data_IF_378994339983
#
_entry.id   IF_378994339983
#
_cell.length_a   1.000
_cell.length_b   1.000
_cell.length_c   1.000
_cell.angle_alpha   90.00
_cell.angle_beta   90.00
_cell.angle_gamma   90.00
#
_symmetry.space_group_name_H-M   'P 1'
#
loop_
_entity.id
_entity.type
_entity.pdbx_description
1 polymer ?
#
# COMPACT_ATOMS: atom_id res chain seq x y z
N UNK A 1 3.82 13.54 -17.73
CA UNK A 1 3.05 11.94 -16.98
C UNK A 1 3.08 12.79 -15.56
N UNK A 2 2.02 12.43 -15.00
CA UNK A 2 1.51 12.29 -13.76
C UNK A 2 2.57 10.93 -12.87
N UNK A 3 3.59 11.63 -12.24
CA UNK A 3 4.11 10.36 -11.84
C UNK A 3 3.90 10.38 -10.15
N UNK A 4 2.68 10.68 -10.23
CA UNK A 4 2.00 10.64 -8.67
C UNK A 4 0.76 9.24 -8.94
N UNK A 5 0.23 9.24 -9.76
CA UNK A 5 -0.99 8.39 -10.13
C UNK A 5 0.10 6.42 -10.25
N UNK A 6 1.35 6.96 -11.37
CA UNK A 6 1.90 6.02 -10.88
C UNK A 6 2.46 5.71 -9.82
N UNK A 7 3.36 6.73 -8.71
CA UNK A 7 3.78 6.09 -7.15
C UNK A 7 2.73 5.75 -6.77
N UNK A 8 1.59 6.14 -6.04
CA UNK A 8 0.81 5.78 -5.23
C UNK A 8 0.03 4.05 -5.72
N UNK A 9 0.13 3.59 -7.03
CA UNK A 9 -0.81 2.48 -7.40
C UNK A 9 0.57 1.68 -7.93
N UNK A 10 1.58 1.80 -8.12
CA UNK A 10 2.39 0.24 -8.65
C UNK A 10 3.64 0.58 -7.57
N UNK A 11 3.47 1.09 -6.45
CA UNK A 11 4.23 0.65 -5.52
C UNK A 11 3.31 -0.02 -4.77
N UNK A 12 2.19 0.07 -4.80
CA UNK A 12 0.95 -0.55 -3.78
C UNK A 12 0.70 -2.09 -4.43
N UNK A 13 1.01 -2.60 -5.62
CA UNK A 13 0.57 -3.82 -5.74
C UNK A 13 1.39 -4.88 -6.32
N UNK A 14 2.68 -4.54 -6.31
CA UNK A 14 3.91 -5.64 -6.61
C UNK A 14 4.04 -6.53 -5.58
N UNK A 15 3.35 -6.77 -4.66
CA UNK A 15 3.07 -7.72 -3.53
C UNK A 15 1.88 -8.42 -3.65
N UNK A 16 0.70 -7.93 -4.13
CA UNK A 16 -0.56 -8.39 -4.28
C UNK A 16 -1.07 -9.05 -5.73
N UNK A 17 0.02 -8.86 -6.70
CA UNK A 17 -0.80 -9.34 -7.89
C UNK A 17 0.39 -10.18 -8.10
N UNK A 18 0.30 -11.46 -7.73
CA UNK A 18 -0.01 -12.73 -9.00
C UNK A 18 -1.61 -13.71 -8.74
N UNK A 19 -2.21 -13.39 -7.92
CA UNK A 19 -3.26 -14.15 -7.65
C UNK A 19 -4.92 -13.43 -7.29
N UNK A 20 -5.37 -11.89 -7.70
CA UNK A 20 -6.53 -11.35 -7.14
C UNK A 20 -6.89 -10.32 -8.10
N UNK A 21 -5.94 -9.76 -9.49
CA UNK A 21 -6.74 -9.03 -10.28
C UNK A 21 -7.24 -9.74 -11.40
N UNK A 22 -7.74 -10.81 -11.89
CA UNK A 22 -8.54 -11.65 -12.65
C UNK A 22 -10.08 -10.66 -13.35
N UNK A 23 -9.18 -10.69 -14.59
CA UNK A 23 -10.89 -10.15 -15.67
C UNK A 23 -10.65 -11.10 -16.23
N UNK A 24 -11.98 -12.41 -16.02
CA UNK A 24 -12.34 -13.39 -16.55
C UNK A 24 -11.37 -14.39 -16.84
N UNK A 25 -10.61 -14.60 -15.54
CA UNK A 25 -9.69 -15.75 -15.32
C UNK A 25 -8.06 -15.22 -15.88
N UNK A 26 -7.90 -13.89 -16.85
CA UNK A 26 -6.65 -13.39 -17.01
C UNK A 26 -6.03 -12.59 -15.67
N UNK A 27 -4.72 -12.93 -15.65
CA UNK A 27 -4.35 -11.99 -14.40
C UNK A 27 -3.87 -10.61 -15.22
N UNK A 28 -4.26 -9.56 -14.30
CA UNK A 28 -3.51 -8.21 -14.87
C UNK A 28 -2.51 -8.05 -14.49
N UNK A 29 -1.59 -7.42 -15.18
CA UNK A 29 -0.57 -6.31 -14.91
C UNK A 29 -0.53 -5.39 -13.97
N UNK A 30 0.63 -5.38 -12.62
CA UNK A 30 0.14 -4.41 -11.58
C UNK A 30 0.60 -2.75 -12.27
N UNK A 31 0.96 -2.35 -13.75
CA UNK A 31 0.58 -0.87 -13.98
C UNK A 31 -0.91 -0.81 -14.98
N UNK A 32 -1.54 -2.03 -14.98
CA UNK A 32 -3.29 -1.49 -15.32
C UNK A 32 -3.72 -1.23 -14.72
N UNK A 33 -3.52 -1.11 -13.21
CA UNK A 33 -4.26 -0.81 -12.37
C UNK A 33 -4.18 0.46 -11.45
N UNK A 34 -5.16 1.70 -11.37
CA UNK A 34 -6.57 1.32 -11.16
C UNK A 34 -6.79 1.14 -12.92
N UNK A 35 -8.24 0.12 -13.15
CA UNK A 35 -8.50 0.41 -14.86
C UNK A 35 -10.31 0.77 -14.07
N UNK A 36 -11.13 0.69 -15.19
CA UNK A 36 -12.38 1.29 -15.29
C UNK A 36 -12.96 0.14 -16.05
N UNK A 37 -14.10 -0.43 -16.42
CA UNK A 37 -14.71 -1.12 -17.25
C UNK A 37 -16.41 -0.39 -17.00
N UNK A 38 -16.73 -0.14 -18.36
CA UNK A 38 -17.89 -0.31 -18.70
C UNK A 38 -18.35 -0.63 -19.92
N UNK A 39 -19.45 -2.06 -19.64
CA UNK A 39 -20.02 -2.97 -21.15
C UNK A 39 -18.56 -2.89 -21.71
N UNK A 40 -18.17 -2.51 -23.05
CA UNK A 40 -17.09 -3.02 -23.40
C UNK A 40 -16.15 -2.25 -23.52
N UNK A 41 -16.14 -1.14 -23.04
CA UNK A 41 -15.50 -0.47 -23.19
C UNK A 41 -14.01 -0.62 -21.52
N UNK A 42 -12.81 -0.52 -21.49
CA UNK A 42 -11.65 -0.52 -20.83
C UNK A 42 -10.98 0.24 -20.68
N UNK A 43 -10.71 0.89 -19.95
CA UNK A 43 -9.53 2.19 -19.94
C UNK A 43 -8.23 1.52 -18.70
N UNK A 44 -7.17 1.27 -19.24
CA UNK A 44 -5.91 0.81 -18.03
C UNK A 44 -5.22 1.77 -17.37
N UNK A 45 -4.91 1.67 -16.60
CA UNK A 45 -3.71 3.29 -15.47
C UNK A 45 -2.83 3.56 -16.85
N UNK A 46 -2.00 2.32 -17.34
CA UNK A 46 -1.04 2.46 -18.25
C UNK A 46 -0.75 2.93 -19.67
N UNK A 47 -1.66 3.26 -20.04
CA UNK A 47 -2.77 3.77 -21.18
C UNK A 47 -2.62 5.34 -21.14
N UNK A 48 -2.49 6.22 -22.42
CA UNK A 48 -3.19 7.52 -22.90
C UNK A 48 -3.04 8.31 -20.80
N UNK A 49 -1.85 8.18 -20.14
CA UNK A 49 -1.70 8.84 -19.18
C UNK A 49 -2.47 8.44 -17.49
N UNK A 50 -3.37 7.29 -17.84
CA UNK A 50 -4.21 6.92 -16.71
C UNK A 50 -5.48 7.24 -17.18
N UNK A 51 -6.56 6.79 -16.27
CA UNK A 51 -7.36 6.21 -16.49
C UNK A 51 -8.84 7.22 -16.69
N UNK A 52 -7.92 8.59 -15.87
CA UNK A 52 -8.85 9.40 -15.86
C UNK A 52 -9.25 10.38 -16.94
N UNK A 53 -7.60 10.50 -17.94
CA UNK A 53 -7.32 10.83 -18.90
C UNK A 53 -7.67 9.84 -20.02
N UNK A 54 -7.80 8.51 -20.25
CA UNK A 54 -8.54 7.81 -21.40
C UNK A 54 -9.74 7.88 -21.30
N UNK A 55 -10.61 8.07 -20.24
CA UNK A 55 -11.82 8.66 -19.86
C UNK A 55 -12.09 9.95 -20.84
N UNK A 56 -11.44 11.16 -20.65
CA UNK A 56 -11.93 12.52 -21.00
C UNK A 56 -11.25 12.46 -22.50
N UNK A 57 -10.26 11.63 -22.84
CA UNK A 57 -10.06 11.60 -24.68
C UNK A 57 -10.61 10.41 -25.33
N UNK A 58 -11.74 9.53 -24.44
CA UNK A 58 -12.19 8.66 -25.18
C UNK A 58 -14.05 9.22 -25.08
N UNK A 59 -13.83 10.26 -24.65
CA UNK A 59 -15.39 11.04 -25.07
C UNK A 59 -16.47 10.53 -24.05
N UNK A 60 -15.80 9.97 -23.19
CA UNK A 60 -16.90 9.87 -21.89
C UNK A 60 -17.18 11.31 -21.31
N UNK A 61 -16.52 11.58 -20.11
CA UNK A 61 -16.51 13.15 -19.40
C UNK A 61 -15.32 13.44 -19.33
N UNK A 62 -15.17 15.14 -19.79
CA UNK A 62 -13.98 15.74 -19.11
C UNK A 62 -14.19 16.56 -18.39
N UNK A 63 -13.93 16.27 -17.03
CA UNK A 63 -14.03 17.01 -16.11
C UNK A 63 -13.09 18.14 -15.30
N UNK A 64 -11.89 18.34 -16.92
CA UNK A 64 -11.29 19.79 -16.29
C UNK A 64 -11.55 20.70 -17.18
N UNK A 65 -12.23 20.21 -18.41
CA UNK A 65 -12.42 21.19 -19.47
C UNK A 65 -12.84 22.83 -18.77
N UNK A 66 -13.25 23.31 -18.07
CA UNK A 66 -13.52 24.55 -17.48
C UNK A 66 -12.26 25.20 -16.95
N UNK A 67 -11.70 24.13 -16.41
CA UNK A 67 -10.85 24.77 -15.20
C UNK A 67 -9.11 24.06 -16.14
N UNK A 68 -8.89 23.52 -17.20
CA UNK A 68 -7.47 23.51 -17.92
C UNK A 68 -7.57 24.84 -18.37
N UNK A 69 -5.93 25.15 -17.37
CA UNK A 69 -5.66 26.36 -17.81
C UNK A 69 -5.56 27.60 -16.68
N UNK A 70 -6.64 27.37 -15.69
CA UNK A 70 -6.39 27.98 -14.83
C UNK A 70 -4.92 28.19 -13.69
N UNK A 71 -4.01 28.46 -13.24
CA UNK A 71 -2.95 28.50 -12.79
C UNK A 71 -2.72 27.51 -10.96
N UNK A 72 -3.86 28.48 -10.48
CA UNK A 72 -4.26 27.62 -9.36
C UNK A 72 -5.01 26.26 -9.25
N UNK A 73 -6.25 25.85 -10.34
CA UNK A 73 -6.25 24.49 -10.29
C UNK A 73 -4.86 23.47 -11.00
N UNK A 74 -3.99 24.49 -11.78
CA UNK A 74 -3.00 23.39 -12.12
C UNK A 74 -1.76 23.05 -10.65
N UNK A 75 -1.61 24.38 -10.04
CA UNK A 75 -0.84 24.12 -8.79
C UNK A 75 -1.40 23.22 -7.54
N UNK A 76 -3.04 23.24 -7.51
CA UNK A 76 -3.36 22.04 -6.43
C UNK A 76 -3.85 21.23 -6.95
N UNK A 77 -3.30 21.12 -8.05
CA UNK A 77 -3.72 19.61 -8.76
C UNK A 77 -2.53 19.01 -9.03
N UNK A 78 -0.98 19.91 -8.92
CA UNK A 78 0.46 19.54 -8.82
C UNK A 78 0.41 19.17 -7.37
N UNK A 79 -0.38 19.71 -6.29
CA UNK A 79 -0.03 19.76 -5.24
C UNK A 79 -0.06 18.14 -4.67
N UNK A 80 -1.96 17.66 -4.95
CA UNK A 80 -2.21 17.00 -4.65
C UNK A 80 -1.23 15.74 -5.29
N UNK A 81 -0.52 15.46 -6.47
CA UNK A 81 -0.40 14.40 -7.40
C UNK A 81 1.10 14.35 -6.50
N UNK A 82 1.81 15.38 -6.53
CA UNK A 82 3.03 15.48 -6.03
C UNK A 82 3.07 15.19 -4.45
N UNK A 83 2.82 16.18 -3.43
CA UNK A 83 3.80 16.32 -2.15
C UNK A 83 2.77 15.29 -1.39
N UNK A 84 1.19 15.74 -1.46
CA UNK A 84 0.23 14.25 -0.83
C UNK A 84 0.59 13.10 -1.30
N UNK A 85 1.01 12.48 -2.51
CA UNK A 85 1.28 11.24 -2.87
C UNK A 85 2.27 10.83 -2.33
N UNK A 86 3.44 11.69 -2.50
CA UNK A 86 4.69 11.49 -1.76
C UNK A 86 4.74 11.23 -0.34
N UNK A 87 3.70 12.17 0.33
CA UNK A 87 3.62 11.45 1.83
C UNK A 87 2.57 10.52 2.20
N UNK A 88 1.70 10.21 1.64
CA UNK A 88 0.94 8.64 1.54
C UNK A 88 1.45 7.85 1.70
N UNK A 89 2.88 7.83 0.36
CA UNK A 89 3.58 6.86 0.23
C UNK A 89 4.52 6.37 1.21
N UNK A 90 5.17 7.56 1.73
CA UNK A 90 5.93 7.78 2.74
C UNK A 90 5.67 7.18 3.86
N UNK A 91 4.13 7.74 4.27
CA UNK A 91 3.35 7.22 5.67
C UNK A 91 3.43 5.57 5.84
N UNK A 92 2.59 5.31 4.66
CA UNK A 92 2.20 3.78 4.41
C UNK A 92 3.48 3.05 4.73
N UNK A 93 5.01 3.17 4.42
CA UNK A 93 5.65 2.11 4.04
C UNK A 93 6.91 2.73 4.51
N UNK A 94 7.23 3.61 5.34
CA UNK A 94 8.42 4.15 6.07
C UNK A 94 8.36 4.78 7.02
N UNK A 95 6.99 5.99 6.87
CA UNK A 95 7.01 6.47 8.34
C UNK A 95 6.20 6.11 9.89
N UNK A 96 5.30 5.25 8.61
CA UNK A 96 4.44 4.00 10.44
C UNK A 96 5.20 2.71 10.48
N UNK A 97 4.42 2.49 11.56
CA UNK A 97 4.95 0.75 12.38
C UNK A 97 4.63 -0.12 11.17
N UNK A 98 4.15 0.24 9.88
CA UNK A 98 3.90 -1.07 8.77
C UNK A 98 2.73 -1.98 9.14
N UNK A 99 1.93 -1.60 9.95
CA UNK A 99 0.54 -1.85 10.26
C UNK A 99 -0.67 -2.51 9.14
N UNK A 100 -0.58 -0.85 8.81
CA UNK A 100 -1.45 -0.80 7.72
C UNK A 100 -1.14 -1.61 5.96
N UNK A 101 0.40 -1.10 5.76
CA UNK A 101 1.05 -1.67 4.69
C UNK A 101 0.27 -3.13 4.63
N UNK A 102 0.71 -3.98 6.31
CA UNK A 102 0.94 -5.40 6.50
C UNK A 102 -0.90 -6.11 6.03
N UNK A 103 -1.33 -5.02 6.96
CA UNK A 103 -2.86 -5.27 6.96
C UNK A 103 -3.73 -5.19 5.49
N UNK A 104 -3.29 -4.54 4.80
CA UNK A 104 -3.77 -3.98 3.28
C UNK A 104 -3.29 -5.20 2.10
N UNK A 105 -1.89 -5.10 2.18
CA UNK A 105 -1.03 -6.17 1.02
C UNK A 105 -0.75 -7.29 1.53
N UNK A 106 -0.33 -8.10 2.93
CA UNK A 106 0.66 -8.77 3.22
C UNK A 106 -0.03 -9.70 4.30
N UNK A 107 -1.65 -9.34 4.68
CA UNK A 107 -2.44 -10.35 5.64
C UNK A 107 -2.53 -11.73 5.20
N UNK A 108 -2.91 -11.68 3.90
CA UNK A 108 -2.96 -12.81 3.66
C UNK A 108 -1.58 -14.23 3.40
N UNK A 109 -0.54 -13.51 3.24
CA UNK A 109 0.88 -14.22 3.29
C UNK A 109 1.40 -14.69 4.39
N UNK A 110 2.02 -15.90 4.33
CA UNK A 110 2.94 -16.70 5.06
C UNK A 110 4.28 -15.70 5.64
N UNK A 111 4.76 -15.88 7.11
CA UNK A 111 5.71 -15.73 7.57
C UNK A 111 6.93 -16.57 6.77
N UNK A 112 7.79 -16.19 5.95
CA UNK A 112 8.40 -15.00 6.00
C UNK A 112 8.41 -14.10 4.74
N UNK A 113 7.75 -14.32 4.05
CA UNK A 113 7.43 -13.75 2.42
C UNK A 113 6.43 -12.49 2.08
N UNK A 114 5.98 -12.06 3.56
CA UNK A 114 5.08 -10.79 3.49
C UNK A 114 6.10 -10.11 4.39
N UNK A 115 7.18 -10.59 5.07
CA UNK A 115 8.29 -9.55 5.78
C UNK A 115 9.22 -8.88 4.20
N UNK A 116 9.75 -9.80 3.47
CA UNK A 116 10.77 -9.59 2.60
C UNK A 116 9.89 -8.73 1.36
N UNK A 117 8.90 -8.98 0.91
CA UNK A 117 8.09 -8.04 0.15
C UNK A 117 8.21 -6.48 0.90
N UNK A 118 7.70 -6.73 1.96
CA UNK A 118 7.25 -5.40 2.51
C UNK A 118 8.73 -4.75 2.73
N UNK A 119 9.73 -4.98 3.05
CA UNK A 119 10.89 -4.43 3.39
C UNK A 119 11.25 -3.91 1.32
N UNK A 120 11.39 -4.98 0.80
CA UNK A 120 11.53 -4.56 -1.02
C UNK A 120 10.58 -3.24 -0.79
N UNK A 121 9.65 -3.02 -0.73
CA UNK A 121 9.21 -2.11 -0.91
C UNK A 121 9.19 -0.71 -0.06
N UNK A 122 9.61 -0.96 1.40
CA UNK A 122 10.75 0.24 1.76
C UNK A 122 11.80 0.57 1.12
N UNK A 123 12.51 -0.36 0.67
CA UNK A 123 13.71 0.15 -0.30
C UNK A 123 13.41 1.10 -1.43
N UNK A 124 12.13 0.34 -2.33
CA UNK A 124 12.00 1.01 -3.51
C UNK A 124 11.29 2.66 -3.07
N UNK A 125 10.77 2.71 -2.00
CA UNK A 125 9.76 4.02 -2.03
C UNK A 125 10.99 5.03 -1.25
N UNK A 126 11.54 4.14 -0.43
CA UNK A 126 12.70 5.18 0.28
C UNK A 126 13.97 6.13 -1.14
N UNK A 127 14.12 5.01 -2.28
CA UNK A 127 14.37 5.49 -3.54
C UNK A 127 13.78 6.48 -3.97
N UNK A 128 12.48 6.40 -4.59
CA UNK A 128 11.33 7.37 -5.25
C UNK A 128 11.38 8.13 -4.33
N UNK A 129 11.82 8.77 -3.09
CA UNK A 129 11.67 9.66 -2.47
C UNK A 129 12.53 10.68 -2.14
N UNK A 130 13.97 9.72 -2.81
CA UNK A 130 15.32 10.39 -2.37
C UNK A 130 15.98 9.90 -0.86
N UNK A 131 15.44 9.14 -0.26
CA UNK A 131 15.42 9.39 1.40
C UNK A 131 16.97 7.92 1.72
N UNK A 132 17.95 8.36 1.76
CA UNK A 132 19.15 8.09 2.28
C UNK A 132 19.64 7.61 3.51
N UNK A 133 20.24 7.27 4.33
CA UNK A 133 20.33 7.40 5.27
C UNK A 133 20.93 8.88 6.44
N UNK A 134 22.05 9.27 5.30
CA UNK A 134 22.37 10.55 5.65
C UNK A 134 21.33 11.76 5.50
N UNK A 135 20.52 11.64 5.13
CA UNK A 135 19.38 12.56 4.61
C UNK A 135 18.27 12.57 5.29
N UNK A 136 17.53 11.07 5.77
CA UNK A 136 16.43 11.03 6.37
C UNK A 136 15.68 11.59 7.45
N UNK A 137 16.37 12.24 8.26
CA UNK A 137 15.35 13.80 8.76
C UNK A 137 15.00 14.49 8.06
N UNK A 138 15.78 14.96 7.49
CA UNK A 138 15.77 16.41 6.61
C UNK A 138 14.56 15.91 5.17
N UNK A 139 14.42 15.01 4.97
CA UNK A 139 13.50 14.45 3.71
C UNK A 139 12.19 14.16 4.30
N UNK A 140 11.81 13.53 5.46
CA UNK A 140 10.96 13.25 6.21
C UNK A 140 10.03 14.83 6.78
N UNK A 141 10.90 15.79 6.78
CA UNK A 141 10.88 16.82 7.63
C UNK A 141 9.95 17.44 6.42
N UNK A 142 10.79 17.63 5.27
CA UNK A 142 10.37 18.25 3.98
C UNK A 142 9.35 18.09 3.58
N UNK A 143 8.98 16.22 3.47
CA UNK A 143 7.87 15.55 2.82
C UNK A 143 6.71 16.19 3.95
N UNK A 144 6.62 15.50 4.77
CA UNK A 144 5.64 16.62 6.35
C UNK A 144 5.12 18.24 5.69
N UNK A 145 6.60 18.52 5.93
CA UNK A 145 5.92 20.48 5.50
C UNK A 145 5.45 20.43 4.22
N UNK A 146 5.74 19.92 3.31
CA UNK A 146 5.20 19.98 1.73
C UNK A 146 3.80 19.65 2.16
N UNK A 147 3.28 18.55 2.87
CA UNK A 147 1.83 17.97 2.93
C UNK A 147 1.09 18.63 3.66
N UNK A 148 1.46 19.40 4.49
CA UNK A 148 0.95 20.60 5.44
C UNK A 148 0.61 21.52 4.56
N UNK A 149 1.65 22.16 3.93
CA UNK A 149 1.46 23.01 3.09
C UNK A 149 0.28 22.93 2.09
N UNK A 150 0.51 21.90 1.11
CA UNK A 150 -0.62 21.50 0.62
C UNK A 150 -2.10 21.39 1.25
N UNK A 151 -2.45 21.20 2.12
CA UNK A 151 -3.25 21.12 3.72
C UNK A 151 -4.02 22.18 3.19
N UNK A 152 -3.21 22.85 4.09
CA UNK A 152 -3.31 24.51 4.42
C UNK A 152 -3.91 25.26 2.96
N UNK A 153 -3.27 24.71 1.85
CA UNK A 153 -3.43 25.50 0.83
C UNK A 153 -5.36 25.16 0.33
N UNK A 154 -4.88 23.83 0.18
CA UNK A 154 -6.62 22.85 -0.60
C UNK A 154 -7.81 23.30 0.81
N UNK A 155 -7.29 23.71 1.83
CA UNK A 155 -8.63 24.56 2.81
C UNK A 155 -8.76 25.03 2.60
N UNK A 156 -8.00 26.29 2.04
CA UNK A 156 -7.90 28.14 2.20
C UNK A 156 -8.67 27.89 0.95
N UNK A 157 -7.98 27.24 -0.15
CA UNK A 157 -8.91 26.92 -1.88
C UNK A 157 -10.62 26.75 -1.35
N UNK A 158 -10.82 25.50 -0.67
CA UNK A 158 -12.05 24.59 -0.77
C UNK A 158 -12.90 25.96 0.19
N UNK A 159 -12.56 26.71 1.09
CA UNK A 159 -13.59 27.16 1.82
C UNK A 159 -14.61 26.70 2.66
N UNK A 160 -15.71 27.01 2.38
CA UNK A 160 -17.18 26.66 2.20
C UNK A 160 -17.97 26.06 0.99
N UNK A 161 -16.87 25.81 0.34
CA UNK A 161 -17.57 25.45 -1.04
C UNK A 161 -17.73 23.95 -1.23
N UNK A 162 -19.07 23.58 -1.85
CA UNK A 162 -18.69 22.21 -2.59
C UNK A 162 -17.74 21.43 -3.21
N UNK A 163 -16.89 22.33 -3.70
CA UNK A 163 -15.34 21.52 -4.49
C UNK A 163 -14.63 22.73 -4.53
N UNK A 164 -13.16 21.91 -4.89
CA UNK A 164 -12.39 23.40 -4.74
C UNK A 164 -12.30 24.29 -6.04
N UNK A 165 -12.95 23.94 -7.60
CA UNK A 165 -13.40 24.93 -8.50
C UNK A 165 -14.56 24.73 -8.92
N UNK A 166 -15.27 25.82 -9.44
CA UNK A 166 -16.78 26.48 -9.52
C UNK A 166 -17.60 25.31 -8.60
N UNK A 167 -18.88 25.15 -8.93
CA UNK A 167 -19.81 24.28 -8.70
C UNK A 167 -20.10 22.96 -9.28
N UNK A 168 -18.85 22.50 -9.95
CA UNK A 168 -19.26 21.05 -10.44
C UNK A 168 -17.63 20.21 -9.77
N UNK A 169 -17.49 18.70 -9.83
CA UNK A 169 -16.56 18.45 -9.35
C UNK A 169 -15.42 17.64 -11.05
N UNK A 170 -14.31 18.38 -10.37
CA UNK A 170 -13.15 17.99 -11.35
C UNK A 170 -12.14 16.91 -11.11
N UNK A 171 -11.04 16.83 -11.66
CA UNK A 171 -10.35 15.65 -11.69
C UNK A 171 -9.59 15.68 -10.09
N UNK A 172 -9.39 17.15 -9.85
CA UNK A 172 -8.54 17.43 -8.15
C UNK A 172 -9.41 17.16 -7.14
N UNK A 173 -10.70 17.28 -7.45
CA UNK A 173 -11.83 16.67 -5.90
C UNK A 173 -11.76 15.03 -6.31
N UNK A 174 -11.64 14.20 -7.44
CA UNK A 174 -11.74 12.99 -7.28
C UNK A 174 -10.65 12.19 -6.42
N UNK A 175 -9.27 13.14 -7.30
CA UNK A 175 -7.94 12.42 -6.64
C UNK A 175 -7.94 12.43 -5.17
N UNK A 176 -8.14 13.81 -4.75
CA UNK A 176 -8.16 14.19 -3.45
C UNK A 176 -8.68 13.59 -2.18
N UNK A 177 -10.18 13.28 -2.66
CA UNK A 177 -10.91 12.44 -1.71
C UNK A 177 -10.47 10.85 -1.86
N UNK A 178 -9.81 10.48 -3.28
CA UNK A 178 -9.18 9.30 -2.71
C UNK A 178 -7.22 9.48 -1.83
N UNK A 179 -7.09 10.63 -1.57
CA UNK A 179 -6.05 10.19 -0.65
C UNK A 179 -6.54 10.65 0.72
N UNK A 180 -7.67 11.68 0.72
CA UNK A 180 -7.97 11.90 2.08
C UNK A 180 -8.55 10.60 2.67
N UNK A 181 -9.76 9.76 2.11
CA UNK A 181 -10.20 8.90 2.44
C UNK A 181 -8.63 7.41 2.49
N UNK A 182 -8.21 7.51 2.05
CA UNK A 182 -6.88 6.79 2.19
C UNK A 182 -6.56 7.32 3.87
N UNK A 183 -6.11 8.73 3.86
CA UNK A 183 -5.57 9.04 5.09
C UNK A 183 -5.69 8.58 6.12
N UNK A 184 -7.51 8.99 6.44
CA UNK A 184 -8.19 8.76 7.41
C UNK A 184 -8.73 7.52 7.79
N UNK A 185 -8.84 6.80 6.97
CA UNK A 185 -9.23 5.14 7.02
C UNK A 185 -8.29 4.24 6.89
N UNK A 186 -7.19 4.20 6.28
CA UNK A 186 -6.03 3.74 5.76
C UNK A 186 -4.81 3.25 7.02
N UNK A 187 -4.35 4.86 7.35
CA UNK A 187 -3.13 4.99 7.88
C UNK A 187 -3.79 5.16 9.66
N UNK A 188 -2.83 5.04 10.20
CA UNK A 188 -2.69 4.08 12.12
C UNK A 188 -2.99 5.67 12.77
N UNK A 189 -3.72 5.43 13.48
CA UNK A 189 -4.06 6.78 14.49
C UNK A 189 -2.57 7.50 14.90
N UNK A 190 -1.49 7.14 14.72
CA UNK A 190 -0.14 7.43 15.05
C UNK A 190 0.23 8.38 13.66
N UNK A 191 -0.24 8.51 12.38
CA UNK A 191 0.66 8.48 11.71
C UNK A 191 0.28 10.39 11.71
N UNK A 192 1.65 10.88 11.36
CA UNK A 192 1.96 12.54 11.30
C UNK A 192 0.70 13.04 10.22
N UNK A 193 1.00 12.63 8.87
CA UNK A 193 0.24 12.76 7.94
C UNK A 193 -1.11 13.05 8.05
N UNK A 194 -1.88 11.46 8.94
CA UNK A 194 -3.21 11.40 9.43
C UNK A 194 -3.54 12.48 10.20
N UNK A 195 -3.09 13.04 11.57
CA UNK A 195 -3.12 14.00 12.27
C UNK A 195 -3.08 15.26 11.54
N UNK A 196 -1.81 15.60 10.50
CA UNK A 196 -2.29 16.60 10.01
C UNK A 196 -3.20 17.16 8.82
N UNK A 197 -3.81 16.13 7.99
CA UNK A 197 -5.43 16.38 7.37
C UNK A 197 -6.25 16.14 9.56
N UNK A 198 -6.01 16.27 10.16
CA UNK A 198 -7.38 16.28 11.26
C UNK A 198 -6.96 17.78 11.85
N UNK A 199 -6.30 18.51 11.46
CA UNK A 199 -6.12 20.05 11.83
C UNK A 199 -6.90 20.99 10.88
N UNK A 200 -7.58 20.24 9.67
CA UNK A 200 -8.36 21.27 8.79
C UNK A 200 -9.92 20.20 8.84
N UNK A 201 -10.73 20.60 9.28
CA UNK A 201 -12.28 20.55 9.97
C UNK A 201 -12.46 20.50 8.38
N UNK A 202 -12.67 21.70 7.52
CA UNK A 202 -13.42 21.57 6.20
C UNK A 202 -13.10 20.61 5.38
N UNK A 203 -11.56 20.65 5.16
CA UNK A 203 -10.90 19.13 4.55
C UNK A 203 -11.45 17.65 5.04
N UNK A 204 -11.55 17.62 6.13
CA UNK A 204 -12.41 16.78 7.25
C UNK A 204 -13.86 16.64 6.72
N UNK A 205 -14.92 17.51 6.52
CA UNK A 205 -16.20 17.37 6.78
C UNK A 205 -16.86 17.52 5.33
N UNK A 206 -15.54 17.95 4.21
CA UNK A 206 -15.70 17.39 2.79
C UNK A 206 -15.63 16.25 2.13
N UNK A 207 -14.56 15.62 3.09
CA UNK A 207 -14.18 13.68 2.96
C UNK A 207 -15.62 13.28 3.48
N UNK A 208 -15.81 13.52 4.83
CA UNK A 208 -16.99 12.46 5.56
C UNK A 208 -18.11 12.55 4.55
N UNK A 209 -18.67 14.03 4.12
CA UNK A 209 -19.86 14.15 2.95
C UNK A 209 -19.81 12.96 1.70
N UNK A 210 -18.54 13.16 0.73
CA UNK A 210 -18.45 12.03 -0.16
C UNK A 210 -18.81 10.69 0.04
N UNK A 211 -17.68 10.59 1.13
CA UNK A 211 -17.59 9.23 1.80
C UNK A 211 -19.10 8.75 2.29
N UNK A 212 -19.88 9.22 2.44
CA UNK A 212 -21.61 8.90 2.61
C UNK A 212 -22.06 8.81 1.47
N UNK A 213 -22.34 9.87 0.37
CA UNK A 213 -22.80 9.75 -0.38
C UNK A 213 -22.43 8.51 -1.85
N UNK A 214 -21.15 8.11 -1.79
CA UNK A 214 -20.74 6.88 -2.39
C UNK A 214 -21.42 5.97 -1.49
N UNK A 215 -21.29 5.71 -0.47
CA UNK A 215 -21.66 4.76 0.40
C UNK A 215 -23.36 4.18 0.53
N UNK A 216 -24.09 5.29 0.14
CA UNK A 216 -25.69 5.53 0.28
C UNK A 216 -25.60 5.42 -1.24
N UNK A 217 -25.19 5.48 -2.68
CA UNK A 217 -25.19 5.31 -3.81
C UNK A 217 -25.10 4.25 -4.24
N UNK A 218 -24.25 2.99 -3.65
CA UNK A 218 -23.81 1.88 -3.80
C UNK A 218 -24.83 1.19 -3.02
N UNK A 219 -25.40 1.89 -1.78
CA UNK A 219 -26.86 0.84 -1.21
C UNK A 219 -28.20 0.90 -2.46
N UNK A 220 -28.02 2.13 -3.10
CA UNK A 220 -29.47 2.12 -3.73
C UNK A 220 -29.40 1.04 -5.35
N UNK A 221 -27.93 0.93 -5.77
CA UNK A 221 -28.14 0.31 -6.84
C UNK A 221 -28.13 -1.22 -6.44
N UNK A 222 -27.78 -1.52 -5.43
CA UNK A 222 -27.79 -3.12 -5.31
C UNK A 222 -29.64 -4.10 -4.77
N UNK A 223 -30.40 -3.50 -5.38
CA UNK A 223 -32.18 -4.22 -5.42
C UNK A 223 -32.27 -4.91 -6.67
N UNK A 224 -30.94 -5.54 -7.26
CA UNK A 224 -30.87 -6.46 -8.43
C UNK A 224 -30.20 -8.48 -7.69
N UNK A 225 -30.81 -8.87 -7.83
CA UNK A 225 -30.18 -10.44 -7.65
C UNK A 225 -29.75 -11.23 -6.07
N UNK A 226 -30.90 -11.68 -5.43
CA UNK A 226 -30.63 -12.65 -4.46
C UNK A 226 -30.51 -13.55 -5.31
N UNK A 227 -29.29 -14.43 -4.73
CA UNK A 227 -30.01 -15.85 -4.89
C UNK A 227 -29.18 -16.96 -3.92
N UNK A 228 -30.10 -16.97 -2.72
CA UNK A 228 -29.91 -18.22 -1.77
C UNK A 228 -29.47 -19.19 -2.35
N UNK A 229 -28.37 -20.04 -1.63
CA UNK A 229 -28.62 -21.34 -1.32
C UNK A 229 -27.69 -21.75 0.32
N UNK A 230 -28.46 -21.69 1.16
CA UNK A 230 -28.39 -22.45 2.17
C UNK A 230 -27.95 -23.56 2.07
N UNK A 231 -26.52 -24.43 2.78
CA UNK A 231 -27.59 -25.67 3.94
C UNK A 231 -26.57 -25.29 5.36
N UNK A 232 -28.16 -25.46 6.42
CA UNK A 232 -27.82 -25.63 7.77
C UNK A 232 -27.73 -27.21 7.78
N UNK A 233 -26.18 -26.90 8.75
CA UNK A 233 -26.27 -28.48 9.70
C UNK A 233 -25.08 -27.83 10.81
N UNK A 234 -25.87 -27.29 11.77
CA UNK A 234 -25.33 -27.15 13.67
C UNK A 234 -24.72 -28.69 14.04
N UNK A 235 -23.89 -28.54 14.74
CA UNK A 235 -23.66 -28.64 16.12
C UNK A 235 -22.07 -28.40 16.72
N UNK A 236 -22.12 -28.19 17.88
CA UNK A 236 -21.09 -27.15 18.58
C UNK A 236 -20.17 -27.89 19.11
N UNK A 237 -18.57 -27.30 18.93
CA UNK A 237 -17.47 -27.45 19.97
C UNK A 237 -17.23 -26.66 21.11
N UNK A 238 -18.10 -27.23 22.28
CA UNK A 238 -17.23 -27.05 23.91
C UNK A 238 -15.90 -26.89 23.66
N UNK A 239 -14.97 -26.44 24.08
CA UNK A 239 -13.53 -26.41 24.66
C UNK A 239 -13.34 -27.38 25.51
N UNK A 240 -12.51 -28.44 25.33
CA UNK A 240 -12.01 -29.37 26.26
C UNK A 240 -10.43 -28.78 26.83
N UNK A 241 -10.26 -28.38 27.81
CA UNK A 241 -9.13 -28.02 28.92
C UNK A 241 -8.43 -29.53 29.11
N UNK A 242 -7.52 -29.49 28.13
CA UNK A 242 -6.28 -30.82 28.58
C UNK A 242 -4.84 -30.54 29.10
N UNK A 243 -5.13 -30.11 30.33
CA UNK A 243 -3.72 -29.89 30.58
C UNK A 243 -2.74 -31.38 30.88
N UNK A 244 -1.85 -31.73 30.59
CA UNK A 244 -0.88 -33.19 30.67
C UNK A 244 0.82 -32.19 31.13
N UNK A 245 0.56 -32.44 32.01
CA UNK A 245 2.35 -32.40 32.34
C UNK A 245 2.92 -33.24 31.44
N UNK A 246 3.92 -33.21 31.17
CA UNK A 246 5.11 -34.40 30.39
C UNK A 246 5.78 -34.82 31.53
N UNK A 247 5.35 -35.96 31.67
CA UNK A 247 5.49 -37.51 32.26
C UNK A 247 7.12 -37.69 31.61
N UNK A 248 8.38 -37.89 31.69
CA UNK A 248 9.30 -38.08 31.28
C UNK A 248 9.19 -39.20 30.92
N UNK A 249 9.50 -39.77 29.58
CA UNK A 249 9.67 -41.47 29.40
C UNK A 249 11.36 -41.33 29.11
N UNK A 250 11.54 -42.25 28.74
CA UNK A 250 13.29 -43.25 28.90
C UNK A 250 13.86 -42.80 27.43
N UNK A 251 15.01 -42.04 27.83
CA UNK A 251 15.61 -42.07 26.11
C UNK A 251 15.38 -43.32 24.88
N UNK A 252 14.67 -43.29 24.00
CA UNK A 252 14.76 -44.16 23.22
C UNK A 252 16.08 -43.83 22.03
N UNK A 253 16.20 -45.01 22.36
CA UNK A 253 18.44 -45.18 21.66
C UNK A 253 18.00 -44.37 20.14
N UNK A 254 18.55 -43.69 19.26
CA UNK A 254 17.57 -42.98 18.01
C UNK A 254 18.43 -43.92 17.33
N UNK A 255 18.12 -44.78 16.41
CA UNK A 255 18.41 -45.65 15.30
C UNK A 255 19.19 -44.36 14.40
N UNK A 256 20.39 -44.75 14.12
CA UNK A 256 21.05 -43.87 12.96
C UNK A 256 20.31 -43.31 11.61
N UNK A 257 19.39 -44.26 10.86
CA UNK A 257 18.55 -43.38 9.99
C UNK A 257 17.71 -42.49 9.96
N UNK A 258 16.96 -42.28 11.73
CA UNK A 258 16.60 -41.45 11.95
C UNK A 258 17.21 -39.94 12.25
N UNK A 259 19.01 -39.91 12.83
CA UNK A 259 19.65 -39.22 12.41
C UNK A 259 19.98 -38.77 11.04
N UNK A 260 20.29 -39.74 9.93
CA UNK A 260 20.26 -39.28 9.09
C UNK A 260 19.15 -38.99 8.25
N UNK A 261 17.79 -39.07 8.63
CA UNK A 261 16.73 -37.97 7.92
C UNK A 261 16.60 -36.81 8.73
N UNK A 262 16.83 -36.49 10.07
CA UNK A 262 17.50 -35.39 10.58
C UNK A 262 18.34 -34.50 10.13
N UNK A 263 19.23 -34.51 9.57
CA UNK A 263 20.39 -34.02 8.72
C UNK A 263 19.90 -34.35 7.26
N UNK A 264 19.25 -35.30 6.49
CA UNK A 264 18.53 -34.88 5.35
C UNK A 264 17.77 -33.77 5.55
N UNK A 265 16.74 -33.92 6.22
CA UNK A 265 15.66 -32.26 6.61
C UNK A 265 16.29 -31.17 6.42
N UNK A 266 17.53 -31.20 7.40
CA UNK A 266 18.31 -29.51 7.66
C UNK A 266 18.77 -29.50 6.33
N UNK A 267 19.08 -30.24 5.78
CA UNK A 267 20.14 -29.60 4.24
C UNK A 267 18.87 -29.51 3.21
N UNK A 268 17.54 -29.92 3.87
CA UNK A 268 16.72 -29.42 2.80
C UNK A 268 16.31 -28.33 2.90
N UNK A 269 16.01 -27.91 4.10
CA UNK A 269 16.14 -26.62 4.73
C UNK A 269 16.85 -25.76 4.07
N UNK A 270 18.29 -25.74 4.37
CA UNK A 270 19.15 -24.94 4.06
C UNK A 270 19.44 -25.23 2.41
N UNK A 271 19.10 -26.02 1.29
CA UNK A 271 19.24 -25.94 0.04
C UNK A 271 18.05 -24.80 -0.20
N UNK A 272 16.92 -25.49 0.57
CA UNK A 272 15.65 -24.23 0.33
C UNK A 272 15.99 -22.50 0.25
N UNK A 273 16.54 -22.72 1.78
CA UNK A 273 17.04 -21.43 2.34
C UNK A 273 17.72 -20.21 0.70
N UNK A 274 18.99 -21.87 0.42
CA UNK A 274 19.85 -20.76 -0.53
C UNK A 274 19.21 -20.84 -2.24
N UNK A 275 18.03 -22.03 -2.44
CA UNK A 275 17.50 -21.45 -3.84
C UNK A 275 16.60 -19.89 -3.69
N UNK A 276 16.14 -19.79 -2.49
CA UNK A 276 15.48 -18.53 -2.40
C UNK A 276 16.25 -17.33 -2.34
N UNK A 277 17.57 -17.65 -1.58
CA UNK A 277 18.68 -16.71 -2.24
C UNK A 277 18.99 -16.12 -3.30
N UNK A 278 19.18 -17.27 -3.68
CA UNK A 278 19.91 -17.27 -5.31
C UNK A 278 18.56 -16.41 -5.93
N UNK A 279 17.82 -17.11 -6.06
CA UNK A 279 16.47 -16.79 -6.92
C UNK A 279 16.31 -14.86 -6.49
N UNK A 280 16.47 -14.60 -5.16
CA UNK A 280 16.43 -13.56 -4.80
C UNK A 280 17.80 -12.48 -5.62
N UNK A 281 18.68 -12.79 -5.59
CA UNK A 281 20.19 -12.17 -6.16
C UNK A 281 19.93 -12.42 -7.76
N UNK A 282 19.39 -13.24 -8.62
CA UNK A 282 18.65 -13.37 -9.99
C UNK A 282 17.82 -12.22 -10.19
N UNK A 283 17.05 -11.79 -9.25
CA UNK A 283 15.85 -10.95 -9.45
C UNK A 283 16.21 -10.02 -9.25
N UNK A 284 17.44 -9.58 -8.73
CA UNK A 284 17.73 -8.26 -7.54
C UNK A 284 18.87 -7.86 -8.08
N UNK A 285 18.97 -7.71 -9.41
CA UNK A 285 20.38 -7.66 -10.32
C UNK A 285 21.71 -6.71 -9.28
N UNK A 286 22.96 -7.65 -9.24
CA UNK A 286 24.39 -6.83 -8.81
C UNK A 286 24.31 -5.38 -8.49
N UNK A 287 23.91 -4.64 -7.19
CA UNK A 287 24.79 -4.02 -6.54
C UNK A 287 24.22 -3.83 -4.53
N UNK A 288 24.67 -5.13 -4.40
CA UNK A 288 24.99 -5.38 -2.94
C UNK A 288 26.42 -6.06 -2.44
N UNK A 289 27.65 -5.59 -2.84
CA UNK A 289 28.60 -6.17 -2.21
C UNK A 289 29.58 -5.55 -1.75
N UNK A 290 29.49 -4.10 -0.41
CA UNK A 290 30.23 -4.20 0.41
C UNK A 290 29.98 -4.68 1.47
N UNK A 291 30.09 -5.66 1.69
CA UNK A 291 29.74 -5.76 3.37
C UNK A 291 31.52 -5.25 4.44
N UNK A 292 31.69 -4.35 4.57
CA UNK A 292 33.10 -4.48 5.57
C UNK A 292 33.22 -5.27 6.51
N UNK A 293 33.58 -6.49 6.96
CA UNK A 293 33.12 -6.95 8.57
C UNK A 293 34.95 -6.69 9.15
N UNK A 294 34.13 -5.37 9.95
CA UNK A 294 35.43 -4.58 10.96
C UNK A 294 35.54 -5.96 11.81
N UNK A 295 36.37 -6.35 11.96
CA UNK A 295 37.31 -7.42 13.23
C UNK A 295 37.31 -6.75 14.06
N UNK A 296 36.91 -7.53 15.71
CA UNK A 296 36.73 -7.04 16.60
C UNK A 296 38.58 -7.18 16.75
N UNK A 297 38.68 -6.04 17.33
CA UNK A 297 40.20 -5.44 18.08
C UNK A 297 40.24 -5.93 19.63
N UNK A 298 40.79 -6.93 20.15
CA UNK A 298 40.54 -7.28 21.99
C UNK A 298 41.84 -5.83 21.75
N UNK A 299 41.67 -5.00 22.52
CA UNK A 299 42.07 -4.54 23.36
C UNK A 299 42.17 -4.13 25.49
N UNK A 300 42.22 -5.47 25.87
CA UNK A 300 42.14 -5.47 27.02
C UNK A 300 43.97 -4.85 27.61
N UNK A 301 43.91 -3.50 28.30
CA UNK A 301 44.90 -3.20 29.07
C UNK A 301 44.62 -2.72 30.79
N UNK A 302 45.49 -3.21 31.61
CA UNK A 302 45.13 -3.03 33.08
C UNK A 302 45.91 -1.56 33.28
N UNK A 303 45.13 -0.36 33.77
CA UNK A 303 46.03 0.20 35.25
C UNK A 303 45.72 1.18 35.15
#
# INVERSE_FOLDING_TARGET
>A
MSRSSLGMFSIVEGARLSALGERQGEPLSPDQIPYVESGTYVAYNNEKGGVIRSLSEDGFVDLDSQVRGIPEWISAKAMVDSWLADAIIYELWVGSDGTSAHKIYYSDLPWPLGKILYLKQVHVVKQILGITKENAERREEEIYRNANDAFCALSTRLGEQAYFFDNRPTSLDAVFLGHALFTLYALPETSVLRSKLLEHDNLVRYTEKYKSELVDSSGSSSSGSQSQSDPSSSMPRRPSQWSSKPKSKPKREKTEEEKKFRRRAKYFLVTQLVAVLVFLSLLGGSDAAEVELDEDDDGADYD
#
